data_IF_994098919445
#
_entry.id   IF_994098919445
#
_cell.length_a   1.000
_cell.length_b   1.000
_cell.length_c   1.000
_cell.angle_alpha   90.00
_cell.angle_beta   90.00
_cell.angle_gamma   90.00
#
_symmetry.space_group_name_H-M   'P 1'
#
loop_
_entity.id
_entity.type
_entity.pdbx_description
1 polymer ?
#
# COMPACT_ATOMS: atom_id res chain seq x y z
N UNK A 1 2.05 -3.33 15.07
CA UNK A 1 3.52 -2.77 14.39
C UNK A 1 4.63 -2.93 15.29
N UNK A 2 4.37 -2.38 17.04
CA UNK A 2 5.54 -1.84 18.20
C UNK A 2 5.86 -3.71 18.40
N UNK A 3 4.98 -4.08 18.78
CA UNK A 3 5.11 -5.55 19.64
C UNK A 3 6.59 -6.67 19.27
N UNK A 4 7.06 -6.65 17.75
CA UNK A 4 8.31 -6.79 17.56
C UNK A 4 9.32 -6.42 17.85
N UNK A 5 9.17 -4.84 18.34
CA UNK A 5 10.10 -4.06 18.79
C UNK A 5 11.58 -4.49 17.38
N UNK A 6 10.82 -4.47 16.39
CA UNK A 6 12.28 -3.70 14.71
C UNK A 6 12.11 -2.91 13.79
N UNK A 7 12.96 -1.53 14.13
CA UNK A 7 12.76 -0.55 13.63
C UNK A 7 12.37 -0.62 11.96
N UNK A 8 12.80 -1.68 11.63
CA UNK A 8 13.12 -2.23 10.20
C UNK A 8 11.76 -2.63 9.55
N UNK A 9 11.19 -3.49 10.46
CA UNK A 9 9.63 -4.27 10.63
C UNK A 9 8.37 -2.55 10.31
N UNK A 10 8.85 -1.62 11.10
CA UNK A 10 8.12 -0.45 11.70
C UNK A 10 8.32 0.04 10.73
N UNK A 11 9.50 0.59 9.89
CA UNK A 11 9.52 1.19 8.30
C UNK A 11 8.54 0.80 7.53
N UNK A 12 9.13 -0.35 7.19
CA UNK A 12 8.10 -1.55 6.10
C UNK A 12 6.51 -0.72 6.31
N UNK A 13 6.15 -1.45 7.56
CA UNK A 13 4.63 -1.10 7.46
C UNK A 13 4.57 0.05 7.29
N UNK A 14 5.22 1.04 8.12
CA UNK A 14 4.82 2.57 8.18
C UNK A 14 4.49 3.04 6.47
N UNK A 15 5.64 3.11 5.84
CA UNK A 15 5.75 3.25 4.55
C UNK A 15 4.65 2.98 3.49
N UNK A 16 4.12 1.41 3.89
CA UNK A 16 3.68 0.40 3.40
C UNK A 16 1.30 0.98 3.39
N UNK A 17 1.42 1.25 5.09
CA UNK A 17 0.01 1.50 5.44
C UNK A 17 0.01 3.13 4.85
N UNK A 18 0.53 4.38 4.70
CA UNK A 18 0.69 5.12 4.03
C UNK A 18 0.59 5.30 2.62
N UNK A 19 1.14 4.24 2.18
CA UNK A 19 0.84 3.78 0.62
C UNK A 19 -0.64 3.66 0.48
N UNK A 20 -1.10 2.79 1.35
CA UNK A 20 -2.35 2.45 1.00
C UNK A 20 -3.58 3.47 1.20
N UNK A 21 -3.08 4.20 2.04
CA UNK A 21 -4.05 5.31 2.66
C UNK A 21 -4.13 6.79 1.10
N UNK A 22 -2.94 6.75 0.56
CA UNK A 22 -3.03 7.35 -0.45
C UNK A 22 -3.71 6.23 -1.63
N UNK A 23 -3.66 5.48 -1.68
CA UNK A 23 -4.72 4.86 -3.05
C UNK A 23 -6.10 4.66 -2.50
N UNK A 24 -6.65 4.82 -1.15
CA UNK A 24 -7.82 4.54 -0.93
C UNK A 24 -8.45 6.32 -1.04
N UNK A 25 -7.59 7.64 -1.00
CA UNK A 25 -7.56 8.93 -1.38
C UNK A 25 -8.06 8.89 -3.04
N UNK A 26 -7.23 8.09 -3.57
CA UNK A 26 -7.11 8.04 -5.08
C UNK A 26 -8.21 7.36 -5.56
N UNK A 27 -8.53 6.43 -5.16
CA UNK A 27 -9.83 5.98 -5.57
C UNK A 27 -11.08 6.90 -5.28
N UNK A 28 -11.30 7.21 -3.86
CA UNK A 28 -12.59 8.19 -3.69
C UNK A 28 -12.11 9.61 -4.54
N UNK A 29 -11.24 10.01 -5.24
CA UNK A 29 -11.18 11.51 -6.12
C UNK A 29 -11.77 10.56 -7.63
N UNK A 30 -11.51 9.68 -7.85
CA UNK A 30 -11.58 8.86 -9.25
C UNK A 30 -13.41 8.51 -9.06
N UNK A 31 -14.19 8.44 -8.12
CA UNK A 31 -15.46 7.82 -7.69
C UNK A 31 -16.38 8.95 -8.50
N UNK A 32 -17.72 7.73 -10.04
CA UNK A 32 -18.46 8.61 -10.51
C UNK A 32 -17.41 9.43 -11.70
N UNK A 33 -16.09 9.28 -11.54
CA UNK A 33 -14.97 9.90 -12.98
C UNK A 33 -15.04 9.22 -14.25
N UNK A 34 -15.75 9.31 -15.15
CA UNK A 34 -15.70 8.84 -16.80
C UNK A 34 -14.31 8.77 -17.40
N UNK A 35 -13.68 9.72 -16.76
CA UNK A 35 -12.38 9.92 -17.86
C UNK A 35 -10.94 9.42 -17.02
N UNK A 36 -11.71 8.43 -15.70
CA UNK A 36 -10.65 7.84 -15.25
C UNK A 36 -9.79 6.73 -16.32
N UNK A 37 -8.48 6.72 -16.50
CA UNK A 37 -7.86 5.75 -17.42
C UNK A 37 -7.82 4.78 -17.02
N UNK A 38 -7.20 3.47 -17.69
CA UNK A 38 -6.41 2.42 -16.97
C UNK A 38 -5.08 2.89 -15.89
N UNK A 39 -4.04 3.46 -16.22
CA UNK A 39 -3.49 3.99 -15.53
C UNK A 39 -3.66 4.29 -14.52
N UNK A 40 -4.55 4.90 -14.16
CA UNK A 40 -5.38 5.68 -12.79
C UNK A 40 -5.82 4.80 -12.10
N UNK A 41 -6.48 3.42 -12.90
CA UNK A 41 -6.86 2.59 -11.86
C UNK A 41 -6.07 1.46 -11.29
N UNK A 42 -4.88 1.18 -12.36
CA UNK A 42 -3.67 0.61 -12.11
C UNK A 42 -2.99 0.99 -10.89
N UNK A 43 -2.92 2.01 -11.06
CA UNK A 43 -2.65 3.12 -10.29
C UNK A 43 -3.15 3.08 -8.59
N UNK A 44 -4.19 2.92 -8.30
CA UNK A 44 -5.26 2.47 -7.24
C UNK A 44 -5.11 1.32 -6.63
N UNK A 45 -5.25 -0.06 -8.01
CA UNK A 45 -4.80 -0.90 -7.17
C UNK A 45 -3.16 -1.20 -6.64
N UNK A 46 -2.68 -0.84 -7.51
CA UNK A 46 -1.03 -1.29 -7.03
C UNK A 46 -1.09 -0.72 -5.22
N UNK A 47 -1.33 0.82 -5.07
CA UNK A 47 -1.53 1.23 -3.88
C UNK A 47 -2.40 0.95 -2.79
N UNK A 48 -3.82 0.59 -3.23
CA UNK A 48 -4.62 -0.04 -1.93
C UNK A 48 -4.64 -1.57 -1.74
N UNK A 49 -3.50 -1.77 -2.68
CA UNK A 49 -4.32 -3.60 -2.59
C UNK A 49 -2.38 -4.38 -2.72
N UNK A 50 -1.78 -4.18 -4.15
CA UNK A 50 -0.55 -4.98 -4.41
C UNK A 50 0.51 -4.70 -3.47
N UNK A 51 0.71 -3.58 -2.58
CA UNK A 51 1.92 -2.77 -1.94
C UNK A 51 1.70 -3.44 -0.48
N UNK A 52 0.40 -4.00 0.24
CA UNK A 52 0.18 -4.88 1.81
C UNK A 52 1.03 -6.33 0.95
N UNK A 53 0.41 -7.09 -0.20
CA UNK A 53 0.94 -8.17 -0.27
C UNK A 53 2.27 -8.15 -0.59
N UNK A 54 2.91 -7.00 -1.12
CA UNK A 54 4.52 -7.15 -1.59
C UNK A 54 5.14 -7.12 -0.39
N UNK A 55 4.73 -5.68 0.56
CA UNK A 55 5.51 -6.10 2.34
C UNK A 55 5.22 -7.05 3.11
N UNK A 56 3.97 -8.23 2.92
CA UNK A 56 4.26 -9.61 3.63
C UNK A 56 5.54 -10.07 2.86
N UNK A 57 5.58 -9.92 1.72
CA UNK A 57 6.39 -11.29 0.95
C UNK A 57 7.60 -10.58 1.64
N UNK A 58 7.92 -9.24 1.50
CA UNK A 58 9.39 -8.51 2.20
C UNK A 58 9.18 -9.00 3.77
N UNK A 59 8.77 -9.10 4.36
CA UNK A 59 8.32 -8.76 6.08
C UNK A 59 8.75 -10.34 6.25
N UNK A 60 8.42 -11.42 5.25
CA UNK A 60 9.03 -12.75 5.39
C UNK A 60 10.36 -13.22 5.57
N UNK A 61 11.13 -12.46 4.29
CA UNK A 61 12.50 -12.71 4.22
C UNK A 61 13.26 -11.52 5.31
N UNK A 62 12.37 -10.98 5.95
CA UNK A 62 13.17 -10.17 7.13
C UNK A 62 13.20 -10.68 8.72
N UNK A 63 12.42 -11.81 8.51
CA UNK A 63 12.62 -12.05 10.02
C UNK A 63 12.74 -13.55 10.06
N UNK A 64 13.10 -13.99 8.52
CA UNK A 64 14.32 -15.26 8.38
C UNK A 64 15.22 -15.20 8.66
#
# INVERSE_FOLDING_TARGET
MVELDDMRVMGILADTTNAIAEGEVLQLLSVGNPDTDEAAYDRVIERKTAVLFAAACRLGGVLA
#
